data_IF_606528521150
#
_entry.id   IF_606528521150
#
_cell.length_a   1.000
_cell.length_b   1.000
_cell.length_c   1.000
_cell.angle_alpha   90.00
_cell.angle_beta   90.00
_cell.angle_gamma   90.00
#
_symmetry.space_group_name_H-M   'P 1'
#
loop_
_entity.id
_entity.type
_entity.pdbx_description
1 polymer ?
#
# COMPACT_ATOMS: atom_id res chain seq x y z
N UNK A 1 23.58 2.23 -14.16
CA UNK A 1 23.74 1.41 -15.06
C UNK A 1 24.96 1.61 -16.08
N UNK A 2 25.29 0.39 -16.35
CA UNK A 2 26.76 0.40 -17.27
C UNK A 2 25.58 0.82 -18.75
N UNK A 3 26.89 0.61 -19.94
CA UNK A 3 26.06 0.83 -21.33
C UNK A 3 25.42 -0.31 -22.09
N UNK A 4 25.74 -1.34 -21.58
CA UNK A 4 25.12 -2.60 -22.56
C UNK A 4 23.98 -2.99 -21.25
N UNK A 5 23.56 -2.48 -20.67
CA UNK A 5 22.68 -2.98 -19.15
C UNK A 5 21.00 -2.53 -19.46
N UNK A 6 19.91 -3.05 -19.31
CA UNK A 6 18.43 -2.08 -19.20
C UNK A 6 18.39 -2.74 -17.94
N UNK A 7 18.03 -1.84 -17.07
CA UNK A 7 17.26 -1.77 -15.87
C UNK A 7 15.97 -1.65 -15.78
N UNK A 8 15.30 -2.27 -15.37
CA UNK A 8 13.79 -2.12 -15.42
C UNK A 8 13.21 -2.08 -14.10
N UNK A 9 12.11 -1.63 -13.52
CA UNK A 9 11.46 -1.64 -11.62
C UNK A 9 10.14 -2.61 -11.94
N UNK A 10 10.07 -3.43 -11.81
CA UNK A 10 8.61 -4.37 -11.78
C UNK A 10 7.91 -4.41 -10.21
N UNK A 11 6.77 -4.34 -10.11
CA UNK A 11 5.47 -4.89 -9.40
C UNK A 11 4.97 -6.06 -9.81
N UNK A 12 5.39 -7.31 -8.79
CA UNK A 12 4.25 -8.46 -9.33
C UNK A 12 3.53 -8.65 -7.72
N UNK A 13 2.13 -8.48 -8.17
CA UNK A 13 1.02 -8.94 -7.21
C UNK A 13 0.50 -9.78 -7.58
N UNK A 14 0.00 -11.13 -6.56
CA UNK A 14 -0.75 -12.24 -6.88
C UNK A 14 -1.20 -12.69 -5.45
N UNK A 15 -2.48 -13.59 -5.65
CA UNK A 15 -3.59 -13.91 -5.40
C UNK A 15 -3.14 -15.36 -4.94
N UNK A 16 -3.26 -15.58 -3.81
CA UNK A 16 -2.51 -17.08 -3.25
C UNK A 16 -4.11 -18.20 -3.01
N UNK A 17 -5.11 -18.60 -4.27
CA UNK A 17 -6.62 -19.09 -3.92
C UNK A 17 -6.61 -20.08 -3.12
N UNK A 18 -5.74 -20.92 -2.93
CA UNK A 18 -5.55 -22.06 -2.19
C UNK A 18 -5.93 -21.78 -0.43
N UNK A 19 -5.75 -20.73 -0.32
CA UNK A 19 -6.00 -20.50 1.54
C UNK A 19 -7.34 -19.81 1.25
N UNK A 20 -8.21 -19.84 2.43
CA UNK A 20 -9.66 -19.41 2.81
C UNK A 20 -9.56 -18.54 2.30
N UNK A 21 -9.08 -17.77 3.14
CA UNK A 21 -8.12 -15.90 3.30
C UNK A 21 -7.86 -15.30 1.94
N UNK A 22 -7.13 -15.88 0.93
CA UNK A 22 -6.87 -15.42 -0.41
C UNK A 22 -6.05 -13.99 -0.16
N UNK A 23 -4.85 -14.38 0.47
CA UNK A 23 -3.61 -13.61 0.82
C UNK A 23 -3.26 -12.87 -0.25
N UNK A 24 -2.87 -11.92 -0.70
CA UNK A 24 -2.05 -11.28 -1.62
C UNK A 24 -0.79 -11.34 -1.60
N UNK A 25 -0.08 -11.72 -2.04
CA UNK A 25 1.53 -11.50 -2.09
C UNK A 25 1.58 -10.36 -2.95
N UNK A 26 3.02 -9.84 -2.47
CA UNK A 26 3.30 -8.56 -3.46
C UNK A 26 5.47 -8.94 -2.97
N UNK A 27 5.83 -8.50 -4.62
CA UNK A 27 6.96 -8.78 -4.79
C UNK A 27 7.20 -7.38 -5.80
N UNK A 28 8.36 -6.65 -5.45
CA UNK A 28 9.03 -5.63 -6.09
C UNK A 28 10.29 -5.79 -6.39
N UNK A 29 10.64 -5.16 -7.36
CA UNK A 29 12.03 -5.61 -7.75
C UNK A 29 12.77 -4.63 -8.66
N UNK A 30 13.90 -5.03 -9.22
CA UNK A 30 14.32 -4.58 -10.51
C UNK A 30 15.28 -5.55 -11.21
N UNK A 31 14.90 -6.26 -12.59
CA UNK A 31 15.54 -6.70 -13.89
C UNK A 31 16.45 -6.24 -13.78
N UNK A 32 17.97 -6.68 -14.28
CA UNK A 32 19.01 -6.42 -14.87
C UNK A 32 19.19 -7.35 -16.29
N UNK A 33 18.78 -6.63 -17.03
CA UNK A 33 19.15 -7.18 -18.49
C UNK A 33 20.26 -6.71 -18.95
N UNK A 34 21.29 -7.47 -19.40
CA UNK A 34 22.66 -7.44 -19.97
C UNK A 34 22.59 -7.72 -21.41
N UNK A 35 22.91 -7.25 -22.17
CA UNK A 35 22.95 -6.92 -23.60
C UNK A 35 24.25 -7.43 -24.28
N UNK A 36 24.50 -8.31 -25.13
CA UNK A 36 25.54 -8.53 -25.97
C UNK A 36 26.28 -7.51 -27.00
N UNK A 37 26.91 -6.21 -26.69
CA UNK A 37 27.52 -5.30 -27.51
C UNK A 37 27.23 -5.86 -29.39
N UNK A 38 27.96 -7.32 -29.50
CA UNK A 38 28.11 -7.34 -30.99
C UNK A 38 26.80 -8.18 -31.65
N UNK A 39 25.65 -8.94 -31.05
CA UNK A 39 24.58 -8.93 -31.68
C UNK A 39 23.09 -8.74 -31.31
N UNK A 40 23.22 -7.55 -30.16
CA UNK A 40 22.29 -6.89 -29.77
C UNK A 40 21.27 -7.72 -29.11
N UNK A 41 21.94 -9.03 -29.07
CA UNK A 41 20.70 -10.17 -27.82
C UNK A 41 20.75 -9.62 -26.50
N UNK A 42 19.81 -10.31 -25.82
CA UNK A 42 19.65 -10.20 -24.61
C UNK A 42 20.67 -11.73 -23.82
N UNK A 43 21.45 -11.43 -23.14
CA UNK A 43 22.96 -12.52 -22.37
C UNK A 43 22.86 -12.75 -21.06
N UNK A 44 22.22 -11.63 -20.28
CA UNK A 44 22.19 -12.45 -19.16
C UNK A 44 20.34 -11.44 -18.56
N UNK A 45 20.41 -12.14 -17.18
CA UNK A 45 18.99 -11.68 -16.86
C UNK A 45 18.66 -12.21 -14.88
N UNK A 46 18.62 -10.97 -14.48
CA UNK A 46 18.80 -11.29 -13.14
C UNK A 46 17.91 -10.62 -12.20
N UNK A 47 16.97 -11.07 -11.66
CA UNK A 47 16.11 -10.36 -10.39
C UNK A 47 16.53 -10.02 -9.11
N UNK A 48 16.47 -9.23 -8.63
CA UNK A 48 16.37 -8.62 -7.32
C UNK A 48 15.03 -7.75 -6.70
N UNK A 49 14.98 -8.66 -5.54
CA UNK A 49 13.69 -8.57 -4.90
C UNK A 49 14.25 -7.09 -3.86
N UNK A 50 13.57 -6.31 -3.90
CA UNK A 50 13.65 -5.29 -2.49
C UNK A 50 13.65 -5.64 -1.18
N UNK A 51 12.86 -7.07 -1.10
CA UNK A 51 12.45 -7.51 0.02
C UNK A 51 13.63 -8.23 1.01
N UNK A 52 14.85 -8.31 0.13
CA UNK A 52 15.61 -9.62 0.09
C UNK A 52 16.96 -8.92 0.56
N UNK A 53 17.87 -9.21 1.18
CA UNK A 53 19.49 -8.45 1.17
C UNK A 53 20.13 -9.37 0.31
N UNK A 54 19.66 -10.86 0.63
CA UNK A 54 20.70 -11.65 -0.25
C UNK A 54 19.77 -12.33 -0.90
N UNK A 55 19.90 -11.96 -2.53
CA UNK A 55 19.35 -12.38 -4.02
C UNK A 55 19.83 -13.92 -4.60
N UNK A 56 20.79 -14.28 -3.64
CA UNK A 56 21.00 -15.49 -4.62
C UNK A 56 20.23 -16.30 -4.29
N UNK A 57 20.06 -17.32 -5.37
CA UNK A 57 19.21 -18.15 -5.73
C UNK A 57 18.85 -19.74 -4.75
N UNK A 58 17.60 -19.25 -4.58
CA UNK A 58 16.91 -19.79 -2.67
C UNK A 58 17.14 -19.79 -1.41
N UNK A 59 17.08 -18.10 -1.48
CA UNK A 59 17.55 -17.50 0.07
C UNK A 59 15.89 -17.97 0.84
N UNK A 60 16.74 -18.50 1.97
CA UNK A 60 15.54 -18.61 3.05
C UNK A 60 15.14 -17.54 3.48
N UNK A 61 15.78 -16.15 3.70
CA UNK A 61 14.82 -14.94 4.15
C UNK A 61 14.00 -14.75 2.66
N UNK A 62 13.90 -15.27 1.58
CA UNK A 62 12.97 -15.10 0.46
C UNK A 62 11.67 -15.88 0.87
N UNK A 63 12.12 -17.23 1.21
CA UNK A 63 11.03 -17.78 1.69
C UNK A 63 10.36 -17.66 2.92
N UNK A 64 10.52 -17.27 3.92
CA UNK A 64 10.30 -16.22 5.17
C UNK A 64 9.49 -15.09 4.65
N UNK A 65 9.95 -14.36 4.07
CA UNK A 65 9.02 -13.75 3.46
C UNK A 65 7.69 -14.11 2.64
N UNK A 66 7.65 -14.70 1.61
CA UNK A 66 6.71 -15.63 1.42
C UNK A 66 5.64 -16.17 2.35
N UNK A 67 6.21 -16.59 3.24
CA UNK A 67 5.00 -17.47 4.25
C UNK A 67 4.86 -16.35 5.43
N UNK A 68 5.25 -15.14 5.72
CA UNK A 68 4.98 -13.66 6.47
C UNK A 68 3.46 -13.41 5.58
N UNK A 69 3.95 -13.14 4.45
CA UNK A 69 2.67 -12.29 3.85
C UNK A 69 1.69 -13.46 3.62
N UNK A 70 1.64 -15.13 3.66
CA UNK A 70 0.30 -15.78 3.64
C UNK A 70 0.19 -15.72 4.90
N UNK A 71 0.88 -15.08 6.11
CA UNK A 71 -0.16 -15.19 7.38
C UNK A 71 -0.75 -14.13 7.72
N UNK A 72 -0.50 -12.76 7.36
CA UNK A 72 -0.98 -11.68 7.16
C UNK A 72 -2.89 -11.90 6.77
N UNK A 73 -3.45 -11.72 8.03
CA UNK A 73 -4.96 -11.41 8.27
C UNK A 73 -5.39 -10.07 8.17
N UNK A 74 -5.78 -9.93 6.87
CA UNK A 74 -6.47 -8.52 6.49
C UNK A 74 -7.37 -8.40 7.33
N UNK A 75 -8.27 -7.33 7.83
CA UNK A 75 -9.02 -7.21 8.36
C UNK A 75 -10.38 -7.42 7.74
N UNK A 76 -11.66 -7.79 7.72
CA UNK A 76 -12.61 -8.11 7.17
C UNK A 76 -13.38 -7.11 6.35
N UNK A 77 -13.75 -6.80 4.76
CA UNK A 77 -14.83 -6.04 4.51
C UNK A 77 -14.90 -4.91 4.49
N UNK A 78 -13.89 -3.84 5.02
CA UNK A 78 -13.57 -2.66 5.16
C UNK A 78 -13.25 -2.01 3.91
N UNK A 79 -13.89 -1.12 2.68
CA UNK A 79 -13.04 -0.51 1.98
C UNK A 79 -11.92 0.11 2.02
N UNK A 80 -10.69 0.10 1.38
CA UNK A 80 -9.21 0.49 1.34
C UNK A 80 -9.31 1.22 0.04
N UNK A 81 -9.03 2.66 0.59
CA UNK A 81 -8.09 3.77 -1.37
C UNK A 81 -7.48 2.33 -2.09
N UNK A 82 -7.68 3.18 -3.36
CA UNK A 82 -7.08 2.56 -4.03
C UNK A 82 -5.40 3.13 -3.87
N UNK A 83 -5.05 2.35 -4.54
CA UNK A 83 -3.21 2.16 -4.01
C UNK A 83 -2.40 1.56 -5.40
N UNK A 84 -0.81 1.73 -5.57
CA UNK A 84 -0.20 0.65 -6.55
C UNK A 84 1.14 0.30 -5.47
N UNK A 85 1.54 -0.81 -4.82
CA UNK A 85 2.76 -0.31 -4.49
C UNK A 85 4.19 -0.12 -5.60
N UNK A 86 4.66 0.53 -4.85
CA UNK A 86 6.13 1.51 -5.83
C UNK A 86 7.11 0.58 -5.52
N UNK A 87 7.24 0.20 -4.25
CA UNK A 87 8.62 -0.74 -3.58
C UNK A 87 8.17 -1.44 -2.46
N UNK A 88 8.44 -2.55 -2.25
CA UNK A 88 8.67 -3.28 -0.45
C UNK A 88 9.58 -3.80 -0.44
N UNK A 89 9.92 -3.30 1.00
CA UNK A 89 11.32 -3.97 1.94
C UNK A 89 10.43 -4.47 2.79
N UNK A 90 11.57 -5.18 3.85
CA UNK A 90 11.71 -5.97 4.81
C UNK A 90 11.17 -4.78 6.04
N UNK A 91 11.39 -3.62 5.67
CA UNK A 91 11.05 -2.53 6.97
C UNK A 91 9.93 -2.01 6.18
N UNK A 92 9.78 -1.12 4.87
CA UNK A 92 8.83 -0.47 5.00
C UNK A 92 8.12 -0.29 3.23
N UNK A 93 6.86 0.01 3.18
CA UNK A 93 6.45 0.16 1.92
C UNK A 93 6.18 1.66 1.25
N UNK A 94 6.26 1.81 0.19
CA UNK A 94 6.52 2.93 -0.45
C UNK A 94 5.05 2.58 -1.48
N UNK A 95 3.62 3.58 -1.20
CA UNK A 95 2.05 3.40 -1.75
C UNK A 95 2.49 4.54 -2.79
N UNK A 96 1.62 4.21 -3.57
CA UNK A 96 0.71 5.70 -4.81
C UNK A 96 -0.49 5.01 -4.74
N UNK A 97 -1.12 6.34 -3.73
CA UNK A 97 -2.76 6.15 -4.06
C UNK A 97 -3.46 7.43 -4.91
N UNK A 98 -4.55 6.43 -5.50
CA UNK A 98 -5.02 7.39 -6.45
C UNK A 98 -5.55 8.57 -5.63
N UNK A 99 -6.05 9.87 -6.29
CA UNK A 99 -7.43 11.00 -5.71
C UNK A 99 -8.31 10.00 -4.98
N UNK A 100 -8.14 10.46 -3.86
CA UNK A 100 -9.50 10.16 -3.32
C UNK A 100 -10.13 10.96 -2.28
N UNK A 101 -11.45 11.28 -1.82
CA UNK A 101 -11.97 12.30 -1.04
C UNK A 101 -11.68 11.84 0.62
N UNK A 102 -11.56 12.28 1.19
CA UNK A 102 -11.65 12.69 3.10
C UNK A 102 -12.54 13.27 3.46
N UNK A 103 -13.28 12.93 4.79
CA UNK A 103 -13.85 13.71 5.71
C UNK A 103 -12.09 14.00 6.75
N UNK A 104 -12.18 15.01 6.93
CA UNK A 104 -11.58 15.58 8.09
C UNK A 104 -12.10 16.77 9.15
N UNK A 105 -11.31 16.37 10.39
CA UNK A 105 -11.72 17.23 11.48
C UNK A 105 -10.32 17.83 12.31
N UNK A 106 -10.55 19.12 12.80
CA UNK A 106 -9.26 19.67 13.05
C UNK A 106 -9.33 19.29 14.70
N UNK A 107 -7.90 18.97 15.37
CA UNK A 107 -8.20 18.68 16.66
C UNK A 107 -6.82 19.15 17.55
N UNK A 108 -7.07 20.33 18.68
CA UNK A 108 -5.77 20.68 19.44
C UNK A 108 -4.81 19.61 20.16
N UNK A 109 -5.08 18.39 20.08
CA UNK A 109 -4.09 17.30 21.01
C UNK A 109 -4.81 16.23 20.28
N UNK A 110 -3.17 15.72 20.22
CA UNK A 110 -3.64 13.71 19.72
C UNK A 110 -3.51 13.24 20.62
N UNK A 111 -4.50 13.69 22.28
CA UNK A 111 -5.29 12.62 23.03
C UNK A 111 -6.70 11.81 23.01
N UNK A 112 -7.20 12.85 21.83
CA UNK A 112 -8.06 12.82 21.74
C UNK A 112 -9.33 12.23 21.23
N UNK A 113 -10.14 11.31 21.33
CA UNK A 113 -11.18 10.25 20.98
C UNK A 113 -12.11 11.33 20.37
N UNK A 114 -12.76 12.81 21.10
CA UNK A 114 -13.34 13.66 20.06
C UNK A 114 -13.78 13.96 19.20
N UNK A 115 -11.78 13.62 18.69
CA UNK A 115 -11.75 14.38 17.04
C UNK A 115 -12.33 12.93 15.93
N UNK A 116 -11.81 11.90 16.23
CA UNK A 116 -12.61 10.68 15.71
C UNK A 116 -14.13 10.25 16.21
N UNK A 117 -14.86 11.03 16.80
CA UNK A 117 -15.98 11.07 17.31
C UNK A 117 -16.93 12.08 16.12
N UNK A 118 -16.63 12.93 15.79
CA UNK A 118 -17.00 13.82 14.91
C UNK A 118 -16.84 13.34 13.99
N UNK A 119 -16.06 12.51 13.49
CA UNK A 119 -15.74 12.52 11.64
C UNK A 119 -16.71 11.11 11.90
N UNK A 120 -16.35 10.21 12.82
CA UNK A 120 -17.61 8.76 13.27
C UNK A 120 -18.94 9.49 13.40
N UNK A 121 -19.03 10.46 13.80
CA UNK A 121 -20.25 11.03 14.35
C UNK A 121 -21.16 11.14 12.30
N UNK A 122 -20.07 11.98 11.80
CA UNK A 122 -20.52 12.42 10.24
C UNK A 122 -20.94 11.52 9.82
N UNK A 123 -20.19 10.20 9.56
CA UNK A 123 -20.26 8.79 8.92
C UNK A 123 -21.56 8.32 9.30
N UNK A 124 -22.63 8.07 10.68
CA UNK A 124 -23.43 7.62 11.06
C UNK A 124 -24.60 8.49 11.16
N UNK A 125 -24.96 9.31 10.56
CA UNK A 125 -25.85 10.32 9.90
C UNK A 125 -25.89 11.31 10.75
N UNK A 126 -24.79 12.24 11.22
CA UNK A 126 -25.09 13.04 12.26
C UNK A 126 -24.21 14.49 11.19
N UNK A 127 -24.82 14.38 9.22
CA UNK A 127 -24.90 15.24 8.46
C UNK A 127 -26.15 15.63 7.74
N UNK A 128 -26.11 16.85 7.53
CA UNK A 128 -27.61 17.72 7.07
C UNK A 128 -28.16 17.02 6.22
N UNK A 129 -27.56 16.08 5.43
CA UNK A 129 -28.94 14.84 4.79
C UNK A 129 -29.07 13.64 5.49
N UNK A 130 -28.93 13.73 7.19
CA UNK A 130 -29.04 11.93 7.71
C UNK A 130 -28.61 10.69 7.33
N UNK A 131 -27.55 11.11 6.41
CA UNK A 131 -27.20 9.71 5.23
C UNK A 131 -26.15 9.33 6.00
N UNK A 132 -26.01 7.72 6.57
CA UNK A 132 -24.96 6.67 6.47
C UNK A 132 -24.19 6.40 6.15
N UNK A 133 -22.61 6.55 5.97
CA UNK A 133 -21.49 6.34 4.93
C UNK A 133 -21.47 4.50 5.92
N UNK A 134 -20.95 3.85 4.78
CA UNK A 134 -19.92 2.43 5.27
C UNK A 134 -18.62 3.60 5.70
N UNK A 135 -17.95 2.25 6.78
CA UNK A 135 -16.78 2.35 7.07
C UNK A 135 -15.75 1.86 6.36
N UNK A 136 -14.51 2.68 6.81
CA UNK A 136 -13.30 2.60 5.64
C UNK A 136 -11.77 2.81 6.78
N UNK A 137 -10.95 1.82 5.89
CA UNK A 137 -10.05 1.52 6.53
C UNK A 137 -8.78 1.83 5.67
N UNK A 138 -7.58 2.73 6.17
CA UNK A 138 -7.05 3.32 7.42
C UNK A 138 -7.62 4.68 7.66
N UNK A 139 -7.56 5.00 8.91
CA UNK A 139 -7.86 6.53 9.41
C UNK A 139 -6.94 6.97 9.30
N UNK A 140 -6.55 8.04 8.99
CA UNK A 140 -4.67 8.80 8.65
C UNK A 140 -5.11 9.68 9.36
N UNK A 141 -4.05 10.79 9.96
CA UNK A 141 -3.88 11.35 11.29
C UNK A 141 -3.03 12.52 10.18
N UNK A 142 -3.13 13.63 10.14
CA UNK A 142 -1.71 14.65 10.00
C UNK A 142 -1.73 15.24 10.84
N UNK A 143 -0.54 16.00 10.98
CA UNK A 143 -0.11 16.92 12.18
C UNK A 143 0.78 18.35 11.22
N UNK A 144 -0.08 19.44 11.02
CA UNK A 144 -0.24 20.83 10.45
C UNK A 144 0.35 21.57 11.50
N UNK A 145 2.07 21.81 11.62
CA UNK A 145 2.82 23.18 12.23
C UNK A 145 2.81 22.24 14.09
N UNK A 146 3.21 21.73 14.37
CA UNK A 146 3.83 21.59 15.66
C UNK A 146 2.55 21.28 17.16
N UNK A 147 1.36 21.89 16.85
CA UNK A 147 0.30 21.84 17.78
C UNK A 147 -1.14 21.66 17.16
N UNK A 148 -1.52 21.55 16.04
CA UNK A 148 -2.85 20.66 15.00
C UNK A 148 -2.50 19.69 14.24
N UNK A 149 -3.77 18.90 14.61
CA UNK A 149 -3.66 17.50 14.51
C UNK A 149 -5.20 17.32 13.45
N UNK A 150 -5.00 16.43 12.16
CA UNK A 150 -6.53 16.52 11.40
C UNK A 150 -6.29 14.88 11.40
N UNK A 151 -7.89 14.71 11.87
CA UNK A 151 -8.10 13.05 11.44
C UNK A 151 -8.73 13.29 10.18
N UNK A 152 -8.54 12.03 9.32
CA UNK A 152 -9.20 11.54 8.09
C UNK A 152 -9.25 10.58 7.68
N UNK A 153 -10.88 10.58 7.63
CA UNK A 153 -11.26 9.23 7.24
C UNK A 153 -11.85 9.45 5.28
N UNK A 154 -11.41 8.06 4.77
CA UNK A 154 -11.56 8.24 3.51
C UNK A 154 -12.97 7.98 3.16
N UNK A 155 -13.59 8.46 1.98
CA UNK A 155 -14.80 8.60 1.73
C UNK A 155 -15.29 7.04 0.81
N UNK A 156 -15.33 6.51 0.80
CA UNK A 156 -15.98 5.26 -0.28
C UNK A 156 -16.23 5.35 -1.79
N UNK A 157 -15.87 4.76 -2.44
CA UNK A 157 -15.62 5.32 -3.93
C UNK A 157 -16.29 5.50 -4.71
N UNK A 158 -17.93 4.77 -4.59
CA UNK A 158 -19.15 5.05 -5.13
C UNK A 158 -19.62 6.07 -5.16
N UNK A 159 -19.18 7.09 -3.86
CA UNK A 159 -19.82 8.78 -3.52
C UNK A 159 -18.81 9.64 -3.56
N UNK A 160 -18.33 10.06 -4.37
CA UNK A 160 -18.01 11.36 -5.11
C UNK A 160 -18.52 12.30 -5.05
N UNK A 161 -18.93 13.16 -3.91
CA UNK A 161 -19.84 14.16 -3.90
C UNK A 161 -19.69 15.09 -4.70
N UNK A 162 -20.77 15.29 -5.60
CA UNK A 162 -21.00 16.29 -7.15
C UNK A 162 -21.50 17.48 -6.11
#
# INVERSE_FOLDING_TARGET
TGPNEITTRWTMVMTFGLLPWKPQLVFTGTSLMGLNPQTGKFCSHVDYWDSIKQNDYFSFEGFMDVVKQLCILKPPDLELPKYWILKRTADYEVRKYEPFNVIETKCDKLTGLSGFDNVIGYIFGKNTKEEDFPMTTPVFTQTTDSSQVQIQIVLPFERTIL
#
